data_IF_283117822376
#
_entry.id   IF_283117822376
#
_cell.length_a   1.000
_cell.length_b   1.000
_cell.length_c   1.000
_cell.angle_alpha   90.00
_cell.angle_beta   90.00
_cell.angle_gamma   90.00
#
_symmetry.space_group_name_H-M   'P 1'
#
loop_
_entity.id
_entity.type
_entity.pdbx_description
1 polymer ?
#
# COMPACT_ATOMS: atom_id res chain seq x y z
N UNK A 1 5.83 19.73 -79.84
CA UNK A 1 6.50 19.13 -79.04
C UNK A 1 7.30 19.43 -78.16
N UNK A 2 7.07 19.26 -76.61
CA UNK A 2 7.89 19.19 -75.55
C UNK A 2 7.22 19.20 -74.43
N UNK A 3 6.25 18.78 -74.04
CA UNK A 3 6.00 18.19 -72.72
C UNK A 3 5.80 16.94 -72.54
N UNK A 4 5.61 16.00 -73.03
CA UNK A 4 5.21 14.50 -72.99
C UNK A 4 6.77 13.92 -72.29
N UNK A 5 7.86 14.34 -72.83
CA UNK A 5 8.71 13.22 -72.90
C UNK A 5 9.41 14.05 -71.32
N UNK A 6 8.55 14.58 -70.72
CA UNK A 6 9.57 15.04 -69.32
C UNK A 6 8.95 14.44 -68.28
N UNK A 7 7.32 13.68 -68.46
CA UNK A 7 7.02 13.16 -67.29
C UNK A 7 7.32 12.13 -67.26
N UNK A 8 7.92 10.98 -68.72
CA UNK A 8 8.74 9.58 -68.58
C UNK A 8 10.06 9.61 -68.03
N UNK A 9 10.69 10.46 -68.05
CA UNK A 9 12.08 10.71 -67.30
C UNK A 9 12.03 11.11 -65.44
N UNK A 10 10.93 11.49 -64.76
CA UNK A 10 10.80 11.80 -63.91
C UNK A 10 10.28 10.43 -62.63
N UNK A 11 9.15 9.62 -63.64
CA UNK A 11 8.67 8.37 -63.02
C UNK A 11 9.34 6.95 -62.96
N UNK A 12 10.64 7.05 -63.47
CA UNK A 12 11.48 5.75 -63.69
C UNK A 12 12.48 6.21 -62.63
N UNK A 13 13.14 7.29 -62.53
CA UNK A 13 14.32 7.02 -61.70
C UNK A 13 13.90 6.40 -59.87
N UNK A 14 12.23 7.03 -59.73
CA UNK A 14 12.38 6.32 -58.47
C UNK A 14 11.95 4.51 -59.14
N UNK A 15 11.43 4.35 -59.77
CA UNK A 15 11.09 3.36 -60.24
C UNK A 15 12.76 2.02 -59.48
N UNK A 16 13.53 3.25 -61.19
CA UNK A 16 14.60 1.98 -60.82
C UNK A 16 15.82 2.04 -59.78
N UNK A 17 15.45 3.30 -58.79
CA UNK A 17 15.63 2.87 -57.44
C UNK A 17 15.47 1.84 -56.68
N UNK A 18 14.18 1.84 -56.97
CA UNK A 18 13.01 1.05 -56.01
C UNK A 18 13.74 -0.49 -56.35
N UNK A 19 14.10 -0.97 -57.60
CA UNK A 19 13.90 -2.27 -58.01
C UNK A 19 15.56 -2.66 -57.78
N UNK A 20 16.78 -1.39 -57.87
CA UNK A 20 17.73 -1.77 -57.31
C UNK A 20 17.68 -2.18 -55.85
N UNK A 21 16.78 -1.70 -54.83
CA UNK A 21 16.73 -1.79 -53.43
C UNK A 21 15.84 -3.30 -53.53
N UNK A 22 15.05 -3.49 -54.25
CA UNK A 22 14.11 -4.65 -54.13
C UNK A 22 15.21 -5.96 -54.48
N UNK A 23 16.44 -5.65 -55.58
CA UNK A 23 17.25 -6.64 -55.86
C UNK A 23 18.13 -7.02 -55.01
N UNK A 24 18.47 -5.99 -54.37
CA UNK A 24 19.20 -6.01 -53.00
C UNK A 24 18.59 -6.30 -51.95
N UNK A 25 17.28 -6.41 -51.58
CA UNK A 25 16.81 -6.91 -50.77
C UNK A 25 16.36 -8.43 -50.38
N UNK A 26 16.11 -9.35 -51.83
CA UNK A 26 15.35 -10.14 -52.08
C UNK A 26 16.08 -11.59 -51.66
N UNK A 27 17.81 -11.45 -51.55
CA UNK A 27 18.14 -12.59 -50.44
C UNK A 27 17.47 -12.49 -48.54
N UNK A 28 17.44 -11.33 -48.47
CA UNK A 28 16.85 -10.59 -47.14
C UNK A 28 15.34 -10.80 -46.98
N UNK A 29 14.49 -11.14 -47.92
CA UNK A 29 13.16 -11.37 -47.66
C UNK A 29 12.39 -12.38 -46.76
N UNK A 30 13.02 -13.12 -46.88
CA UNK A 30 12.69 -14.76 -46.20
C UNK A 30 13.15 -14.48 -44.78
N UNK A 31 14.36 -13.48 -44.22
CA UNK A 31 14.73 -13.07 -42.95
C UNK A 31 13.74 -11.67 -42.72
N UNK A 32 13.15 -11.37 -43.47
CA UNK A 32 12.17 -10.00 -42.82
C UNK A 32 11.14 -10.47 -42.88
N UNK A 33 10.58 -11.30 -43.35
CA UNK A 33 9.03 -11.83 -43.06
C UNK A 33 9.29 -13.19 -41.96
N UNK A 34 10.09 -13.51 -41.35
CA UNK A 34 10.34 -14.31 -40.14
C UNK A 34 10.68 -13.56 -38.99
N UNK A 35 11.18 -12.35 -39.21
CA UNK A 35 11.39 -11.08 -38.55
C UNK A 35 10.16 -10.85 -38.00
N UNK A 36 9.45 -10.66 -38.88
CA UNK A 36 8.42 -9.53 -38.61
C UNK A 36 6.98 -10.88 -37.82
N UNK A 37 7.20 -12.18 -38.52
CA UNK A 37 6.12 -13.09 -38.26
C UNK A 37 6.79 -13.53 -36.46
N UNK A 38 7.79 -13.00 -35.89
CA UNK A 38 8.31 -13.43 -34.98
C UNK A 38 7.78 -11.86 -34.15
N UNK A 39 7.90 -10.69 -34.47
CA UNK A 39 7.83 -9.69 -33.60
C UNK A 39 6.03 -9.62 -33.57
N UNK A 40 5.33 -9.91 -34.20
CA UNK A 40 4.23 -10.25 -34.48
C UNK A 40 3.71 -11.44 -33.40
N UNK A 41 4.30 -12.40 -33.29
CA UNK A 41 4.01 -13.29 -32.28
C UNK A 41 4.36 -13.55 -30.55
N UNK A 42 5.58 -12.29 -31.01
CA UNK A 42 5.40 -11.56 -29.40
C UNK A 42 4.63 -10.57 -28.61
N UNK A 43 4.23 -9.69 -29.75
CA UNK A 43 3.18 -8.38 -29.81
C UNK A 43 1.65 -9.20 -29.20
N UNK A 44 1.51 -10.52 -29.77
CA UNK A 44 0.00 -10.69 -29.60
C UNK A 44 0.22 -11.89 -28.13
N UNK A 45 1.46 -12.65 -28.11
CA UNK A 45 1.96 -12.90 -26.68
C UNK A 45 1.40 -11.93 -25.18
N UNK A 46 2.48 -10.50 -25.66
CA UNK A 46 2.11 -9.77 -24.96
C UNK A 46 0.73 -9.68 -24.21
N UNK A 47 0.30 -8.66 -25.45
CA UNK A 47 -1.08 -8.52 -25.24
C UNK A 47 -2.02 -9.77 -24.68
N UNK A 48 -2.02 -10.58 -24.97
CA UNK A 48 -2.60 -12.05 -24.01
C UNK A 48 -2.59 -11.62 -22.53
N UNK A 49 -0.96 -11.73 -22.37
CA UNK A 49 -0.24 -11.75 -20.91
C UNK A 49 -0.82 -10.09 -20.02
N UNK A 50 -0.99 -9.44 -20.99
CA UNK A 50 -0.81 -7.46 -20.24
C UNK A 50 -2.81 -7.59 -19.85
N UNK A 51 -3.44 -8.15 -21.05
CA UNK A 51 -5.01 -8.67 -20.44
C UNK A 51 -5.33 -9.40 -19.64
N UNK A 52 -4.93 -10.13 -19.38
CA UNK A 52 -4.90 -11.42 -18.29
C UNK A 52 -4.75 -10.73 -16.77
N UNK A 53 -3.50 -10.29 -17.19
CA UNK A 53 -2.81 -9.21 -15.65
C UNK A 53 -3.89 -8.15 -15.02
N UNK A 54 -4.81 -7.30 -16.11
CA UNK A 54 -5.69 -6.05 -16.35
C UNK A 54 -7.08 -6.79 -15.80
N UNK A 55 -7.30 -7.98 -16.30
CA UNK A 55 -8.49 -8.62 -15.76
C UNK A 55 -7.77 -9.20 -14.22
N UNK A 56 -6.98 -9.70 -13.58
CA UNK A 56 -6.49 -10.46 -12.66
C UNK A 56 -6.67 -9.38 -11.33
N UNK A 57 -6.19 -8.05 -12.03
CA UNK A 57 -6.05 -6.56 -11.35
C UNK A 57 -7.35 -6.17 -10.91
N UNK A 58 -8.50 -6.15 -11.84
CA UNK A 58 -9.75 -5.65 -12.05
C UNK A 58 -10.49 -6.68 -11.23
N UNK A 59 -10.39 -8.08 -10.98
CA UNK A 59 -11.21 -8.75 -10.45
C UNK A 59 -10.48 -8.77 -8.76
N UNK A 60 -9.47 -8.63 -8.45
CA UNK A 60 -8.81 -7.77 -7.54
C UNK A 60 -9.82 -6.88 -6.55
N UNK A 61 -9.55 -5.92 -7.39
CA UNK A 61 -10.26 -4.65 -7.20
C UNK A 61 -11.73 -4.91 -6.73
N UNK A 62 -12.42 -5.80 -7.45
CA UNK A 62 -13.76 -5.65 -7.44
C UNK A 62 -14.27 -6.51 -6.27
N UNK A 63 -13.36 -7.59 -5.86
CA UNK A 63 -13.29 -8.39 -4.63
C UNK A 63 -12.75 -7.15 -3.00
N UNK A 64 -12.11 -6.52 -3.29
CA UNK A 64 -11.66 -5.44 -2.07
C UNK A 64 -12.69 -4.28 -1.65
N UNK A 65 -13.22 -3.81 -3.41
CA UNK A 65 -14.69 -3.22 -3.16
C UNK A 65 -15.40 -4.01 -2.26
N UNK A 66 -15.76 -5.08 -2.72
CA UNK A 66 -17.25 -5.78 -2.39
C UNK A 66 -16.76 -6.05 -0.46
N UNK A 67 -15.22 -6.64 -0.35
CA UNK A 67 -15.84 -6.83 1.04
C UNK A 67 -15.09 -5.78 1.94
N UNK A 68 -14.89 -4.80 1.81
CA UNK A 68 -14.40 -3.40 2.39
C UNK A 68 -16.10 -2.65 2.89
N UNK A 69 -16.66 -2.73 1.67
CA UNK A 69 -18.28 -1.99 2.37
C UNK A 69 -18.98 -3.23 3.16
N UNK A 70 -18.25 -4.20 3.45
CA UNK A 70 -18.90 -4.93 4.68
C UNK A 70 -19.05 -4.32 6.14
N UNK A 71 -17.95 -3.22 6.14
CA UNK A 71 -17.17 -2.85 7.23
C UNK A 71 -16.26 -4.24 8.33
N UNK A 72 -16.27 -5.49 7.77
CA UNK A 72 -15.55 -6.50 8.55
C UNK A 72 -14.34 -6.81 8.03
N UNK A 73 -13.43 -6.88 8.69
CA UNK A 73 -11.60 -6.92 7.97
C UNK A 73 -11.90 -8.26 7.66
N UNK A 74 -12.38 -9.41 8.12
CA UNK A 74 -12.13 -10.68 7.85
C UNK A 74 -13.12 -11.36 6.29
N UNK A 75 -13.54 -10.16 5.84
CA UNK A 75 -13.72 -10.30 4.54
C UNK A 75 -12.70 -9.79 3.21
N UNK A 76 -11.96 -8.98 3.86
CA UNK A 76 -10.44 -8.66 2.77
C UNK A 76 -9.97 -9.84 2.64
N UNK A 77 -9.86 -11.04 3.24
CA UNK A 77 -8.58 -11.43 3.48
C UNK A 77 -8.92 -12.83 2.48
N UNK A 78 -10.24 -13.85 1.84
CA UNK A 78 -9.66 -14.23 0.85
C UNK A 78 -9.30 -12.89 -0.75
N UNK A 79 -9.56 -11.84 -0.56
CA UNK A 79 -8.82 -11.06 -1.41
C UNK A 79 -7.28 -10.88 -1.20
N UNK A 80 -6.81 -11.13 -0.13
CA UNK A 80 -5.42 -11.11 0.21
C UNK A 80 -4.72 -12.39 -0.52
N UNK A 81 -5.58 -13.81 0.10
CA UNK A 81 -5.06 -15.03 -0.52
C UNK A 81 -5.20 -15.35 -1.92
N UNK A 82 -6.59 -14.89 -2.77
CA UNK A 82 -6.13 -15.34 -3.85
C UNK A 82 -5.53 -14.31 -4.82
N UNK A 83 -5.37 -12.95 -4.26
CA UNK A 83 -4.25 -11.87 -5.10
C UNK A 83 -3.55 -11.61 -4.65
N UNK A 84 -2.38 -12.02 -3.76
CA UNK A 84 -1.49 -11.34 -2.88
C UNK A 84 -0.16 -9.95 -3.53
N UNK A 85 -0.39 -10.52 -4.49
CA UNK A 85 0.83 -9.16 -5.31
C UNK A 85 -0.05 -8.39 -5.88
N UNK A 86 -1.22 -8.39 -6.00
CA UNK A 86 -1.86 -7.32 -6.54
C UNK A 86 -2.28 -6.29 -5.70
N UNK A 87 -2.67 -4.85 -6.13
CA UNK A 87 -2.22 -3.48 -5.10
C UNK A 87 -3.46 -3.90 -4.77
N UNK A 88 -5.19 -4.27 -4.79
CA UNK A 88 -6.21 -4.46 -4.32
C UNK A 88 -5.99 -5.21 -3.15
N UNK A 89 -5.01 -5.91 -3.43
CA UNK A 89 -4.40 -7.07 -1.89
C UNK A 89 -3.70 -6.02 -0.77
N UNK A 90 -2.44 -5.30 -1.49
CA UNK A 90 -1.66 -4.25 -0.76
C UNK A 90 -2.92 -3.68 0.05
N UNK A 91 -3.94 -2.69 -0.75
CA UNK A 91 -4.97 -2.05 0.18
C UNK A 91 -5.89 -2.75 1.29
N UNK A 92 -6.34 -4.16 0.87
CA UNK A 92 -6.84 -4.93 1.59
C UNK A 92 -5.87 -5.10 3.04
N UNK A 93 -4.37 -5.36 2.85
CA UNK A 93 -3.52 -5.61 3.65
C UNK A 93 -3.96 -4.43 4.95
N UNK A 94 -3.59 -3.31 4.25
CA UNK A 94 -3.65 -2.21 5.20
C UNK A 94 -4.66 -1.97 5.81
N UNK A 95 -6.36 -2.06 5.11
CA UNK A 95 -7.06 -1.94 5.40
C UNK A 95 -7.53 -2.82 6.72
N UNK A 96 -6.87 -4.08 6.58
CA UNK A 96 -6.72 -5.19 7.99
C UNK A 96 -6.22 -4.29 9.13
N UNK A 97 -4.74 -3.81 9.03
CA UNK A 97 -3.79 -3.43 9.95
C UNK A 97 -4.29 -2.11 10.44
N UNK A 98 -5.21 -1.00 9.77
CA UNK A 98 -6.05 -0.23 10.12
C UNK A 98 -7.38 -0.69 10.80
N UNK A 99 -8.17 -1.59 10.81
CA UNK A 99 -9.25 -2.22 11.63
C UNK A 99 -8.54 -2.46 13.00
N UNK A 100 -7.92 -3.01 13.17
CA UNK A 100 -7.46 -3.51 14.27
C UNK A 100 -6.15 -2.83 15.13
N UNK A 101 -5.84 -1.39 14.45
CA UNK A 101 -5.51 -0.02 14.90
C UNK A 101 -6.55 0.23 15.75
N UNK A 102 -8.04 0.61 14.92
CA UNK A 102 -9.19 1.08 15.31
C UNK A 102 -9.90 0.22 16.85
N UNK A 103 -10.30 -1.34 17.05
CA UNK A 103 -10.25 -2.16 17.62
C UNK A 103 -9.72 -2.19 18.69
N UNK A 104 -8.25 -2.04 18.83
CA UNK A 104 -7.18 -1.66 19.55
C UNK A 104 -7.50 -0.48 20.64
N UNK A 105 -7.45 0.37 19.43
CA UNK A 105 -7.91 2.25 20.61
C UNK A 105 -8.92 2.33 20.82
N UNK A 106 -10.39 1.56 20.30
CA UNK A 106 -11.73 1.51 21.25
C UNK A 106 -11.04 0.58 22.19
N UNK A 107 -10.68 -0.51 22.44
CA UNK A 107 -10.70 -1.30 23.42
C UNK A 107 -9.76 -0.56 24.61
N UNK A 108 -8.42 0.07 24.26
CA UNK A 108 -7.72 0.51 25.47
C UNK A 108 -8.24 1.34 26.77
N UNK A 109 -9.47 1.41 26.56
CA UNK A 109 -10.15 2.14 28.01
C UNK A 109 -11.23 1.32 28.31
N UNK A 110 -11.23 0.28 27.86
CA UNK A 110 -12.64 -1.10 28.27
C UNK A 110 -11.89 -2.10 28.87
N UNK A 111 -10.61 -2.53 28.04
CA UNK A 111 -10.89 -3.83 28.04
C UNK A 111 -9.22 -4.06 27.12
N UNK A 112 -7.78 -3.85 28.04
CA UNK A 112 -6.55 -3.56 27.56
C UNK A 112 -6.13 -4.78 27.68
N UNK A 113 -6.42 -5.65 27.95
CA UNK A 113 -5.58 -7.08 26.98
C UNK A 113 -6.39 -7.73 25.33
N UNK A 114 -7.49 -6.92 25.59
CA UNK A 114 -7.77 -7.18 24.00
C UNK A 114 -7.41 -6.28 22.86
N UNK A 115 -7.34 -5.18 23.80
CA UNK A 115 -6.53 -3.29 23.15
C UNK A 115 -4.99 -4.08 22.81
N UNK A 116 -4.43 -4.85 23.40
CA UNK A 116 -2.96 -4.83 23.26
C UNK A 116 -2.66 -6.13 22.36
N UNK A 117 -3.94 -6.86 22.11
CA UNK A 117 -3.75 -8.34 21.31
C UNK A 117 -4.35 -7.39 19.82
N UNK A 118 -5.14 -6.23 19.43
CA UNK A 118 -5.53 -5.73 18.13
C UNK A 118 -4.18 -5.10 18.14
N UNK A 119 -3.76 -4.06 18.96
CA UNK A 119 -2.61 -3.15 18.49
C UNK A 119 -1.27 -3.95 18.05
N UNK A 120 -1.19 -5.21 18.34
CA UNK A 120 -0.06 -6.11 17.79
C UNK A 120 0.10 -6.68 16.63
N UNK A 121 -1.45 -6.83 16.39
CA UNK A 121 -2.14 -7.24 15.10
C UNK A 121 -1.86 -6.13 13.56
N UNK A 122 -2.14 -4.80 14.58
CA UNK A 122 -1.93 -3.54 13.90
C UNK A 122 -0.14 -3.15 13.30
N UNK A 123 0.14 -3.06 14.18
CA UNK A 123 2.31 -3.48 14.38
C UNK A 123 2.49 -4.25 13.72
N UNK A 124 2.35 -5.35 13.68
CA UNK A 124 3.14 -6.79 12.32
C UNK A 124 2.55 -6.56 11.00
N UNK A 125 1.06 -5.81 10.24
CA UNK A 125 0.90 -5.66 9.21
C UNK A 125 1.30 -4.46 8.49
N UNK A 126 1.41 -3.38 9.64
CA UNK A 126 2.16 -2.26 9.01
C UNK A 126 3.66 -2.55 8.66
N UNK A 127 4.62 -3.35 9.39
CA UNK A 127 5.92 -3.70 9.61
C UNK A 127 5.76 -4.54 8.66
N UNK A 128 5.24 -6.02 7.94
CA UNK A 128 5.06 -6.35 6.60
C UNK A 128 4.81 -5.50 5.81
N UNK A 129 3.58 -4.69 5.85
CA UNK A 129 3.49 -3.45 4.43
C UNK A 129 4.77 -2.65 4.14
N UNK A 130 5.08 -2.19 5.39
CA UNK A 130 6.58 -1.25 4.79
C UNK A 130 7.89 -1.94 4.47
N UNK A 131 7.64 -3.36 4.95
CA UNK A 131 8.82 -4.39 4.73
C UNK A 131 8.74 -4.72 2.68
N UNK A 132 7.38 -5.07 2.35
CA UNK A 132 6.89 -5.84 1.30
C UNK A 132 6.99 -4.88 -0.09
N UNK A 133 6.03 -3.88 0.33
CA UNK A 133 5.45 -2.84 -0.57
C UNK A 133 7.08 -1.66 -1.09
N UNK A 134 5.99 -0.77 -2.35
CA UNK A 134 7.25 0.22 -2.74
C UNK A 134 6.34 1.10 -3.56
N UNK A 135 4.86 1.12 -2.78
CA UNK A 135 4.17 1.61 -2.74
C UNK A 135 4.21 3.32 -2.16
N UNK A 136 4.60 4.34 -2.24
CA UNK A 136 5.37 5.20 -1.51
C UNK A 136 3.75 6.00 -0.57
N UNK A 137 2.43 5.45 -1.16
CA UNK A 137 1.94 6.14 -0.39
C UNK A 137 1.08 5.24 0.30
N UNK A 138 1.05 4.11 -0.15
CA UNK A 138 1.14 2.98 0.94
C UNK A 138 2.17 3.64 1.99
N UNK A 139 3.35 3.07 1.76
CA UNK A 139 4.45 2.89 3.08
C UNK A 139 4.34 4.08 3.74
N UNK A 140 4.09 5.56 3.38
CA UNK A 140 3.41 6.86 4.46
C UNK A 140 2.29 6.36 5.38
N UNK A 141 1.84 5.96 4.84
CA UNK A 141 0.00 5.80 5.52
C UNK A 141 0.09 4.30 6.60
N UNK A 142 1.37 3.35 5.90
CA UNK A 142 1.50 2.01 7.21
C UNK A 142 2.00 3.07 8.42
N UNK A 143 3.37 3.50 7.77
CA UNK A 143 4.61 4.47 9.01
C UNK A 143 3.72 5.69 9.88
N UNK A 144 2.13 6.16 9.21
CA UNK A 144 1.73 7.03 10.09
C UNK A 144 1.07 5.97 11.32
N UNK A 145 0.16 4.67 10.95
CA UNK A 145 -0.58 3.94 11.27
C UNK A 145 0.07 3.46 12.71
N UNK A 146 1.63 2.60 12.31
CA UNK A 146 2.50 2.18 13.11
C UNK A 146 2.89 2.76 14.16
N UNK A 147 3.04 4.43 13.95
CA UNK A 147 3.42 5.21 14.77
C UNK A 147 2.19 5.55 15.67
N UNK A 148 1.10 5.21 15.33
CA UNK A 148 -0.11 5.43 15.91
C UNK A 148 -0.55 4.21 17.04
N UNK A 149 -0.21 2.81 16.19
CA UNK A 149 0.03 2.03 17.24
C UNK A 149 0.57 1.92 18.42
N UNK A 150 1.87 2.61 18.10
CA UNK A 150 2.68 2.25 18.81
C UNK A 150 2.78 3.46 20.17
N UNK A 151 2.27 4.26 19.77
CA UNK A 151 1.15 5.52 20.71
C UNK A 151 0.68 5.01 21.44
N UNK A 152 -0.75 4.20 20.94
CA UNK A 152 -1.34 3.37 21.72
C UNK A 152 -1.25 2.31 22.64
N UNK A 153 -0.32 1.98 22.36
CA UNK A 153 0.36 0.84 23.29
C UNK A 153 1.52 1.87 24.55
N UNK A 154 1.92 2.85 24.51
CA UNK A 154 2.22 3.54 25.22
C UNK A 154 3.98 3.04 24.86
N UNK A 155 4.54 3.04 23.74
CA UNK A 155 5.97 2.42 23.38
C UNK A 155 6.50 3.60 22.60
N UNK A 156 6.43 4.97 23.39
CA UNK A 156 6.70 6.37 22.71
C UNK A 156 8.03 6.21 22.09
N UNK A 157 8.97 5.66 22.07
CA UNK A 157 10.87 5.74 21.53
C UNK A 157 10.38 4.86 19.75
N UNK A 158 9.54 4.13 20.04
CA UNK A 158 9.10 3.55 18.24
C UNK A 158 7.75 4.35 18.15
N UNK A 159 7.14 4.86 18.52
CA UNK A 159 6.30 5.76 18.11
C UNK A 159 7.13 7.21 17.68
N UNK A 160 8.16 7.56 17.99
CA UNK A 160 9.01 8.71 17.77
C UNK A 160 9.87 8.02 16.37
N UNK A 161 10.28 7.20 16.34
CA UNK A 161 10.91 6.82 15.10
C UNK A 161 10.39 6.45 14.21
N UNK A 162 8.90 5.39 14.09
CA UNK A 162 7.99 5.75 13.36
C UNK A 162 7.62 7.34 12.42
N UNK A 163 7.07 8.23 13.36
CA UNK A 163 6.61 9.41 13.33
C UNK A 163 8.18 10.16 12.26
N UNK A 164 9.13 10.23 12.60
CA UNK A 164 10.77 10.12 11.81
C UNK A 164 10.75 9.61 11.01
N UNK A 165 10.68 8.43 10.71
CA UNK A 165 10.22 7.92 8.70
C UNK A 165 9.20 8.76 8.06
N UNK A 166 7.88 9.40 9.18
CA UNK A 166 6.98 9.87 8.24
C UNK A 166 7.43 11.32 7.86
N UNK A 167 8.23 11.99 8.58
CA UNK A 167 8.79 13.29 8.60
C UNK A 167 9.75 13.72 7.52
N UNK A 168 10.54 12.08 7.24
CA UNK A 168 11.91 12.29 6.38
C UNK A 168 11.41 11.90 4.95
N UNK A 169 10.50 10.61 4.88
CA UNK A 169 10.35 9.75 3.40
C UNK A 169 8.74 10.70 2.74
N UNK A 170 7.83 11.23 3.51
CA UNK A 170 6.72 11.57 2.91
C UNK A 170 7.30 12.57 2.18
N UNK A 171 6.81 12.77 0.58
CA UNK A 171 6.79 13.87 -0.47
C UNK A 171 5.31 14.75 0.20
N UNK A 172 4.68 14.71 1.08
CA UNK A 172 3.49 15.58 1.39
C UNK A 172 4.07 16.11 2.75
N UNK A 173 4.04 17.66 2.10
CA UNK A 173 4.44 19.07 2.99
C UNK A 173 3.54 18.45 4.75
N UNK A 174 2.31 18.83 4.41
CA UNK A 174 0.96 17.61 5.60
C UNK A 174 1.38 16.83 6.40
N UNK A 175 1.59 15.77 6.02
CA UNK A 175 1.71 14.42 6.43
C UNK A 175 3.62 14.84 7.42
N UNK A 176 4.37 15.25 7.21
CA UNK A 176 5.64 16.14 7.16
C UNK A 176 5.44 17.13 8.29
N UNK A 177 4.64 17.62 8.45
CA UNK A 177 4.37 18.80 9.20
C UNK A 177 3.77 18.25 10.68
N UNK A 178 2.50 17.48 10.41
CA UNK A 178 2.24 16.49 11.36
C UNK A 178 2.59 15.56 11.80
N UNK A 179 3.52 14.89 11.86
CA UNK A 179 4.69 13.88 12.08
C UNK A 179 5.42 15.12 12.84
N UNK A 180 6.16 16.05 12.53
CA UNK A 180 7.04 16.91 13.35
C UNK A 180 6.17 17.17 14.73
N UNK A 181 4.88 18.22 14.29
CA UNK A 181 4.16 18.37 15.40
C UNK A 181 3.82 16.96 16.51
N UNK A 182 4.05 15.54 16.11
CA UNK A 182 3.76 14.68 17.12
C UNK A 182 4.91 14.59 18.01
N UNK A 183 6.39 14.22 16.96
CA UNK A 183 7.40 13.96 17.86
C UNK A 183 7.54 15.22 18.83
N UNK A 184 7.53 16.86 18.67
CA UNK A 184 7.82 17.78 19.27
C UNK A 184 6.25 17.27 20.58
N UNK A 185 5.33 16.92 20.35
CA UNK A 185 4.36 16.91 21.46
C UNK A 185 5.01 15.50 22.48
N UNK A 186 5.39 14.58 21.58
CA UNK A 186 5.78 13.73 22.48
C UNK A 186 6.80 13.58 23.69
N UNK A 187 7.48 14.89 22.43
CA UNK A 187 9.04 15.06 24.00
C UNK A 187 8.17 16.01 24.68
N UNK A 188 7.45 16.35 25.19
CA UNK A 188 6.63 17.55 26.04
C UNK A 188 6.47 16.65 27.57
N UNK A 189 6.21 17.57 28.33
CA UNK A 189 6.18 16.81 29.55
C UNK A 189 4.73 16.63 30.02
N UNK A 190 3.84 17.53 29.02
CA UNK A 190 2.45 16.88 29.27
C UNK A 190 2.23 15.54 28.30
N UNK A 191 2.98 15.00 27.40
CA UNK A 191 2.84 14.03 27.08
C UNK A 191 3.63 12.80 28.19
N UNK A 192 4.83 12.88 28.62
CA UNK A 192 5.19 12.18 29.72
C UNK A 192 4.28 11.94 30.74
N UNK A 193 3.27 13.00 31.37
CA UNK A 193 2.58 13.44 32.37
C UNK A 193 1.31 12.25 31.97
N UNK A 194 0.79 12.17 30.50
CA UNK A 194 -0.42 11.70 30.30
C UNK A 194 -0.01 9.69 30.22
N UNK A 195 1.21 9.79 29.36
CA UNK A 195 1.51 8.44 29.47
C UNK A 195 2.39 7.58 30.64
N UNK A 196 2.94 8.39 31.53
CA UNK A 196 2.94 8.33 32.86
C UNK A 196 2.21 7.88 33.73
N UNK A 197 0.56 8.34 33.27
CA UNK A 197 -0.61 8.23 33.93
C UNK A 197 -1.17 7.09 33.09
N UNK A 198 -1.61 7.11 31.62
CA UNK A 198 -2.12 6.11 30.98
C UNK A 198 -1.17 4.10 31.29
N UNK A 199 -0.03 4.46 31.21
CA UNK A 199 0.81 3.03 31.80
C UNK A 199 0.02 2.34 32.84
N UNK A 200 -0.16 3.26 33.68
CA UNK A 200 -0.85 2.88 35.22
C UNK A 200 -2.20 2.84 35.29
N UNK A 201 -2.99 3.44 34.58
CA UNK A 201 -4.25 3.08 34.05
C UNK A 201 -4.60 1.76 34.44
N UNK A 202 -6.10 1.69 34.81
CA UNK A 202 -7.04 0.37 34.40
C UNK A 202 -8.08 0.02 34.23
N UNK A 203 -8.92 -0.42 32.95
CA UNK A 203 -10.21 0.28 32.96
C UNK A 203 -11.18 -0.54 33.72
N UNK A 204 -12.37 -0.40 34.57
CA UNK A 204 -13.09 -0.94 35.55
C UNK A 204 -13.82 -1.80 34.39
N UNK A 205 -14.12 -3.10 35.25
CA UNK A 205 -14.84 -4.13 34.71
C UNK A 205 -16.08 -4.04 33.66
N UNK A 206 -16.02 -3.89 32.21
CA UNK A 206 -17.07 -4.06 31.83
C UNK A 206 -18.64 -4.28 32.42
N UNK A 207 -19.60 -3.36 32.72
CA UNK A 207 -20.68 -3.38 34.16
C UNK A 207 -21.77 -4.70 33.77
N UNK A 208 -21.18 -5.42 34.18
CA UNK A 208 -22.22 -6.64 33.98
C UNK A 208 -24.03 -6.41 34.44
N UNK A 209 -24.45 -6.31 33.30
CA UNK A 209 -25.79 -5.99 33.12
C UNK A 209 -26.66 -7.36 34.35
N UNK A 210 -26.93 -7.51 35.45
CA UNK A 210 -27.82 -8.63 36.24
C UNK A 210 -29.17 -8.27 36.25
N UNK A 211 -29.36 -8.49 34.89
CA UNK A 211 -31.26 -8.31 34.84
C UNK A 211 -31.77 -9.66 35.69
N UNK A 212 -32.40 -9.19 36.23
CA UNK A 212 -33.13 -10.01 37.36
C UNK A 212 -34.07 -11.45 36.24
N UNK A 213 -33.70 -12.98 36.92
CA UNK A 213 -33.81 -13.78 36.17
C UNK A 213 -35.50 -13.93 35.61
N UNK A 214 -36.14 -13.11 36.70
CA UNK A 214 -37.50 -13.25 36.17
C UNK A 214 -37.70 -11.63 35.29
N UNK A 215 -37.99 -11.61 34.25
CA UNK A 215 -38.43 -10.59 33.44
C UNK A 215 -39.78 -9.70 33.87
N UNK A 216 -40.59 -10.48 34.54
CA UNK A 216 -41.81 -9.86 35.38
C UNK A 216 -41.42 -8.96 36.46
N UNK A 217 -40.11 -8.86 37.24
CA UNK A 217 -39.48 -8.46 38.24
C UNK A 217 -39.14 -7.26 37.90
N UNK A 218 -38.62 -6.79 36.32
CA UNK A 218 -38.15 -5.57 36.26
C UNK A 218 -39.15 -4.86 36.76
N UNK A 219 -38.94 -3.60 37.13
CA UNK A 219 -39.41 -2.22 37.11
C UNK A 219 -40.15 -1.69 35.93
N UNK A 220 -41.74 -1.80 36.01
CA UNK A 220 -42.73 -1.35 35.11
C UNK A 220 -41.89 0.16 34.63
N UNK A 221 -41.74 0.32 32.97
CA UNK A 221 -41.55 1.54 32.24
C UNK A 221 -42.00 2.89 33.14
N UNK A 222 -40.75 3.78 33.07
CA UNK A 222 -41.17 4.85 34.58
C UNK A 222 -42.90 5.53 33.35
N UNK A 223 -43.72 6.08 33.90
CA UNK A 223 -44.45 6.75 32.86
C UNK A 223 -44.19 7.62 32.23
N UNK A 224 -43.71 7.73 30.92
CA UNK A 224 -43.46 8.19 30.05
C UNK A 224 -44.45 8.87 29.48
N UNK A 225 -45.17 9.86 29.96
CA UNK A 225 -46.15 10.96 30.01
C UNK A 225 -45.59 11.98 29.40
N UNK A 226 -45.03 12.25 28.07
CA UNK A 226 -44.66 13.09 27.37
C UNK A 226 -46.04 13.82 27.70
N UNK A 227 -45.85 15.62 27.87
CA UNK A 227 -46.77 16.38 27.82
C UNK A 227 -47.37 16.67 26.87
N UNK A 228 -48.93 16.32 26.60
CA UNK A 228 -49.69 16.87 25.03
C UNK A 228 -49.14 17.44 24.38
N UNK A 229 -48.67 17.41 23.10
CA UNK A 229 -48.46 18.34 22.57
C UNK A 229 -49.03 19.18 22.00
N UNK A 230 -49.15 20.45 22.26
CA UNK A 230 -50.46 21.17 21.91
C UNK A 230 -51.08 20.76 20.69
N UNK A 231 -52.21 20.56 20.29
CA UNK A 231 -52.56 20.61 18.89
C UNK A 231 -52.39 21.28 17.92
N UNK A 232 -52.09 20.74 17.14
CA UNK A 232 -51.13 21.21 15.80
C UNK A 232 -52.53 21.58 14.67
N UNK A 233 -52.42 23.27 15.04
CA UNK A 233 -53.64 23.88 14.51
C UNK A 233 -52.50 24.70 13.29
N UNK A 234 -53.19 23.95 11.83
CA UNK A 234 -52.19 24.62 10.68
C UNK A 234 -52.97 25.88 10.80
N UNK A 235 -52.01 26.82 10.38
CA UNK A 235 -52.47 28.32 10.08
C UNK A 235 -53.54 28.44 9.48
N UNK A 236 -54.78 29.21 9.89
CA UNK A 236 -56.00 28.90 9.13
C UNK A 236 -55.98 29.97 7.81
N UNK A 237 -55.13 29.94 6.73
CA UNK A 237 -55.11 30.82 5.94
C UNK A 237 -54.60 29.57 4.97
N UNK A 238 -55.19 28.69 4.13
CA UNK A 238 -54.92 28.85 2.55
C UNK A 238 -54.79 30.08 1.60
N UNK A 239 -53.41 30.46 1.57
CA UNK A 239 -53.54 31.30 0.35
C UNK A 239 -53.88 31.00 -1.28
N UNK A 240 -54.43 31.22 -2.02
CA UNK A 240 -54.43 30.42 -3.47
C UNK A 240 -53.09 30.10 -4.05
N UNK A 241 -53.45 29.50 -4.62
CA UNK A 241 -51.87 28.70 -4.75
C UNK A 241 -51.00 29.36 -5.70
N UNK A 242 -50.44 30.50 -5.12
CA UNK A 242 -49.48 31.36 -5.98
C UNK A 242 -48.34 30.36 -6.10
N UNK A 243 -47.43 30.58 -7.81
CA UNK A 243 -46.73 29.62 -8.21
C UNK A 243 -45.40 30.12 -7.21
N UNK A 244 -44.37 29.30 -7.22
CA UNK A 244 -43.34 29.99 -6.05
C UNK A 244 -42.69 31.16 -7.00
N UNK A 245 -41.98 32.36 -6.21
CA UNK A 245 -41.34 33.50 -6.54
C UNK A 245 -40.05 32.33 -7.09
N UNK A 246 -39.80 32.62 -8.36
CA UNK A 246 -38.43 32.45 -8.93
C UNK A 246 -37.05 32.63 -7.63
N UNK A 247 -36.02 31.79 -7.77
CA UNK A 247 -34.89 31.96 -7.20
C UNK A 247 -34.05 33.32 -7.99
N UNK A 248 -33.20 34.34 -7.13
CA UNK A 248 -32.80 35.14 -7.86
C UNK A 248 -32.44 34.71 -8.77
N UNK A 249 -31.81 35.42 -9.79
CA UNK A 249 -30.66 34.56 -11.09
C UNK A 249 -29.35 35.12 -10.83
N UNK A 250 -28.55 34.11 -10.38
CA UNK A 250 -26.71 34.67 -10.42
C UNK A 250 -26.77 34.70 -12.07
N UNK A 251 -26.42 35.75 -12.39
CA UNK A 251 -25.69 36.30 -13.93
C UNK A 251 -24.73 35.28 -14.51
N UNK A 252 -25.74 34.10 -15.06
CA UNK A 252 -24.74 33.42 -15.95
C UNK A 252 -24.53 33.80 -17.47
N UNK A 253 -23.68 33.91 -18.06
CA UNK A 253 -23.84 34.38 -19.52
C UNK A 253 -24.35 33.61 -20.50
N UNK A 254 -25.54 33.53 -21.08
CA UNK A 254 -25.71 32.51 -22.06
C UNK A 254 -25.14 32.47 -23.21
N UNK A 255 -24.72 31.01 -23.23
CA UNK A 255 -23.78 30.53 -24.17
C UNK A 255 -24.54 30.15 -25.62
N UNK A 256 -24.94 30.69 -26.66
CA UNK A 256 -26.02 30.28 -27.66
C UNK A 256 -25.35 28.74 -27.89
N UNK A 257 -26.41 28.12 -28.52
CA UNK A 257 -25.73 26.64 -28.86
C UNK A 257 -25.31 26.43 -30.34
N UNK A 258 -24.11 26.05 -30.74
CA UNK A 258 -23.79 26.01 -31.88
C UNK A 258 -24.35 25.05 -32.37
N UNK A 259 -25.47 25.28 -34.28
CA UNK A 259 -25.82 24.57 -34.92
C UNK A 259 -24.64 23.30 -35.28
N UNK A 260 -25.28 22.09 -35.95
CA UNK A 260 -24.61 21.31 -36.38
C UNK A 260 -24.15 21.48 -37.66
N UNK A 261 -22.67 21.62 -37.79
CA UNK A 261 -21.77 21.53 -38.84
C UNK A 261 -21.30 20.10 -39.68
N UNK A 262 -21.25 19.98 -40.39
CA UNK A 262 -20.84 18.32 -41.00
C UNK A 262 -19.14 18.10 -40.62
N UNK A 263 -19.10 17.33 -40.24
CA UNK A 263 -17.68 16.73 -40.41
C UNK A 263 -17.05 16.52 -41.82
N UNK A 264 -16.21 17.34 -42.33
CA UNK A 264 -15.52 17.27 -43.46
C UNK A 264 -14.02 16.32 -43.10
N UNK A 265 -14.00 15.59 -44.57
CA UNK A 265 -12.74 14.78 -44.70
C UNK A 265 -11.50 15.60 -44.37
N UNK A 266 -10.44 14.78 -43.76
CA UNK A 266 -9.02 15.43 -43.75
C UNK A 266 -8.16 15.26 -45.30
N UNK A 267 -8.17 16.23 -45.73
CA UNK A 267 -6.85 16.54 -46.90
C UNK A 267 -5.61 16.75 -46.44
N UNK A 268 -4.71 16.37 -47.04
CA UNK A 268 -3.08 16.23 -46.88
C UNK A 268 -2.47 17.58 -47.29
N UNK A 269 -1.19 17.27 -47.15
CA UNK A 269 0.03 18.24 -47.71
C UNK A 269 0.44 18.91 -46.47
N UNK A 270 1.45 19.39 -46.34
CA UNK A 270 2.62 19.05 -46.15
C UNK A 270 4.33 19.76 -45.20
N UNK A 271 5.29 19.34 -44.33
CA UNK A 271 5.43 19.88 -43.16
C UNK A 271 6.14 20.85 -43.68
N UNK A 272 6.36 21.68 -42.77
CA UNK A 272 6.92 23.21 -42.66
C UNK A 272 8.28 22.70 -41.40
N UNK A 273 9.75 23.22 -41.93
CA UNK A 273 10.59 23.24 -40.87
C UNK A 273 10.79 22.73 -39.53
N UNK A 274 11.43 22.03 -38.82
CA UNK A 274 11.69 21.67 -37.62
C UNK A 274 12.77 22.61 -37.15
N UNK A 275 13.02 23.97 -36.24
CA UNK A 275 14.08 23.93 -34.79
C UNK A 275 15.19 23.17 -34.91
N UNK A 276 16.23 23.18 -35.39
CA UNK A 276 17.45 22.20 -35.58
C UNK A 276 17.92 21.88 -33.97
N UNK A 277 18.04 20.61 -33.41
CA UNK A 277 18.43 20.16 -31.86
C UNK A 277 19.80 20.76 -31.86
N UNK A 278 20.24 21.52 -30.76
CA UNK A 278 21.51 21.86 -30.80
C UNK A 278 22.41 20.51 -29.92
N UNK A 279 23.44 20.19 -30.49
CA UNK A 279 23.81 19.50 -29.72
C UNK A 279 24.20 18.74 -28.60
N UNK A 280 24.01 18.15 -27.30
CA UNK A 280 24.29 18.03 -26.03
C UNK A 280 25.66 18.43 -26.03
N UNK A 281 25.99 19.24 -24.57
CA UNK A 281 27.48 19.16 -24.21
C UNK A 281 28.28 17.84 -23.79
N UNK A 282 29.29 17.85 -23.65
CA UNK A 282 29.95 16.99 -23.59
C UNK A 282 30.68 16.64 -22.11
N UNK A 283 30.16 15.92 -21.38
CA UNK A 283 30.29 15.77 -19.90
C UNK A 283 32.01 16.65 -19.58
N UNK A 284 31.98 17.14 -18.38
CA UNK A 284 33.62 17.41 -18.02
C UNK A 284 34.35 16.05 -17.59
N UNK A 285 35.40 16.68 -17.81
CA UNK A 285 36.43 15.57 -16.95
C UNK A 285 36.78 15.62 -15.25
N UNK A 286 35.48 15.25 -14.77
CA UNK A 286 35.67 14.71 -13.17
C UNK A 286 36.64 13.60 -13.06
N UNK A 287 37.83 14.30 -12.59
CA UNK A 287 38.90 12.96 -12.30
C UNK A 287 38.58 12.24 -10.96
N UNK A 288 38.16 10.82 -11.16
CA UNK A 288 37.67 10.06 -9.68
C UNK A 288 39.09 9.99 -9.00
N UNK A 289 39.17 10.25 -7.68
CA UNK A 289 40.53 9.53 -6.94
C UNK A 289 40.74 8.48 -6.99
N UNK A 290 42.07 7.61 -6.92
CA UNK A 290 42.11 6.51 -7.26
C UNK A 290 42.04 5.73 -5.81
N UNK A 291 40.73 4.04 -6.24
CA UNK A 291 41.27 3.20 -5.07
C UNK A 291 42.55 2.10 -5.23
N UNK A 292 43.22 1.88 -4.45
CA UNK A 292 44.87 1.06 -4.77
C UNK A 292 44.57 -0.20 -4.57
N UNK A 293 45.04 -0.81 -5.65
CA UNK A 293 44.14 -2.43 -5.42
C UNK A 293 45.61 -3.10 -6.31
N UNK A 294 46.74 -3.19 -5.13
CA UNK A 294 47.59 -4.18 -5.73
C UNK A 294 47.91 -5.50 -5.43
N UNK A 295 48.43 -6.65 -6.21
CA UNK A 295 48.18 -8.10 -5.89
C UNK A 295 48.83 -8.74 -5.43
N UNK A 296 47.95 -10.18 -4.54
CA UNK A 296 49.04 -10.71 -3.77
C UNK A 296 50.24 -11.76 -4.22
N UNK A 297 51.59 -11.93 -3.39
CA UNK A 297 52.35 -12.80 -3.81
C UNK A 297 52.89 -13.75 -3.14
N UNK A 298 53.04 -15.22 -3.18
CA UNK A 298 53.19 -16.11 -1.86
C UNK A 298 55.34 -16.06 -1.34
N UNK A 299 55.38 -17.18 -0.98
CA UNK A 299 55.73 -17.54 -0.10
C UNK A 299 57.33 -17.47 0.81
N UNK A 300 58.10 -17.84 1.78
CA UNK A 300 58.73 -17.75 2.41
C UNK A 300 58.91 -18.66 3.33
N UNK A 301 60.29 -20.02 3.79
CA UNK A 301 59.58 -20.95 3.79
C UNK A 301 60.94 -20.70 5.63
N UNK A 302 61.13 -21.96 6.38
CA UNK A 302 61.97 -22.60 7.38
C UNK A 302 61.92 -21.93 8.91
N UNK A 303 62.08 -22.23 9.92
CA UNK A 303 61.86 -23.66 10.75
C UNK A 303 63.69 -23.80 11.38
N UNK A 304 63.53 -24.29 13.00
CA UNK A 304 63.08 -24.94 13.83
C UNK A 304 63.37 -24.11 14.75
N UNK A 305 63.13 -25.32 15.63
CA UNK A 305 63.24 -25.40 17.65
C UNK A 305 63.17 -24.24 18.59
N UNK A 306 63.49 -24.85 19.67
CA UNK A 306 62.03 -25.29 20.72
C UNK A 306 61.93 -25.69 21.68
N UNK A 307 61.45 -25.68 22.62
CA UNK A 307 61.55 -26.97 23.16
C UNK A 307 60.18 -27.21 24.06
N UNK A 308 60.31 -28.34 25.61
CA UNK A 308 59.48 -29.12 26.25
C UNK A 308 59.60 -29.26 27.47
N UNK A 309 58.61 -30.13 28.66
CA UNK A 309 57.73 -29.89 28.41
C UNK A 309 56.73 -28.90 30.03
N UNK A 310 55.72 -29.24 30.63
CA UNK A 310 54.97 -30.00 30.94
C UNK A 310 53.22 -29.64 31.48
N UNK A 311 52.57 -30.08 32.03
CA UNK A 311 52.08 -31.52 32.73
C UNK A 311 50.63 -31.65 32.44
N UNK A 312 50.21 -32.67 32.00
CA UNK A 312 49.01 -33.55 32.53
C UNK A 312 47.92 -33.26 32.90
N UNK A 313 46.43 -33.46 32.36
CA UNK A 313 46.09 -34.40 31.85
C UNK A 313 44.98 -35.48 32.96
N UNK A 314 43.94 -35.85 32.76
CA UNK A 314 42.64 -35.40 31.99
C UNK A 314 41.00 -35.48 32.53
N UNK A 315 40.49 -35.48 32.07
CA UNK A 315 38.59 -35.95 32.97
C UNK A 315 38.65 -37.35 31.52
N UNK A 316 37.72 -38.49 32.24
CA UNK A 316 37.01 -39.39 32.07
C UNK A 316 35.00 -39.08 31.20
N UNK A 317 34.88 -40.24 30.21
CA UNK A 317 33.68 -40.01 29.74
C UNK A 317 32.74 -41.33 29.57
N UNK A 318 31.82 -41.66 28.93
CA UNK A 318 31.02 -42.55 29.41
C UNK A 318 30.53 -43.62 30.28
N UNK A 319 29.38 -44.54 30.28
CA UNK A 319 28.61 -45.13 29.13
C UNK A 319 27.17 -44.50 29.88
N UNK A 320 26.52 -45.75 29.53
CA UNK A 320 24.36 -45.69 30.06
C UNK A 320 24.20 -46.66 30.95
N UNK A 321 23.11 -47.43 30.88
CA UNK A 321 22.15 -47.24 31.58
C UNK A 321 21.55 -48.36 32.29
N UNK A 322 20.51 -47.73 33.28
CA UNK A 322 19.91 -49.15 33.96
C UNK A 322 18.19 -48.68 34.52
N UNK A 323 17.01 -49.74 34.57
CA UNK A 323 15.96 -49.32 34.31
C UNK A 323 15.50 -48.84 35.64
N UNK A 324 14.14 -48.95 35.82
CA UNK A 324 13.71 -47.89 37.05
C UNK A 324 13.08 -49.12 38.49
N UNK A 325 13.20 -48.93 39.34
CA UNK A 325 12.53 -49.39 40.66
C UNK A 325 11.16 -48.74 41.10
N UNK A 326 10.46 -49.30 41.82
CA UNK A 326 8.63 -49.14 41.80
C UNK A 326 8.23 -48.52 43.79
N UNK A 327 7.60 -47.88 43.64
CA UNK A 327 6.44 -47.78 44.27
C UNK A 327 6.79 -47.91 45.89
N UNK A 328 5.98 -47.66 46.83
CA UNK A 328 4.26 -46.72 46.77
C UNK A 328 4.53 -45.51 47.61
N UNK A 329 3.92 -44.29 47.08
CA UNK A 329 1.86 -44.46 47.22
C UNK A 329 1.35 -44.36 48.82
N UNK A 330 0.90 -43.18 49.08
CA UNK A 330 0.62 -42.22 49.87
C UNK A 330 -0.14 -40.94 49.82
N UNK A 331 -1.59 -40.48 49.80
CA UNK A 331 -2.80 -41.06 49.26
C UNK A 331 -3.86 -40.17 49.17
N UNK A 332 -5.08 -40.96 49.24
CA UNK A 332 -5.97 -40.16 48.77
C UNK A 332 -7.60 -40.73 48.52
N UNK A 333 -8.53 -40.78 49.24
CA UNK A 333 -9.56 -41.18 49.27
C UNK A 333 -9.79 -42.09 50.62
N UNK A 334 -11.22 -42.62 51.29
CA UNK A 334 -11.96 -42.10 51.06
C UNK A 334 -13.31 -42.08 51.91
N UNK A 335 -14.86 -41.38 52.07
CA UNK A 335 -15.63 -41.91 52.54
C UNK A 335 -15.67 -42.86 54.35
N UNK A 336 -16.58 -42.10 54.95
CA UNK A 336 -17.57 -41.89 55.31
C UNK A 336 -18.26 -40.48 56.43
#
# INVERSE_FOLDING_TARGET
>A
MKSEERHQLQTNVLASELDKRIEQVKPMIGWIVLAVLAVTGVVLVWGVVSSLHEQREAAAWNGFYLASGSGDAAQLEPVIEEYPTSKASIWARQMVADNDLLKGSEALLVDKDEAMESLKKAVEGYEALIAETNDASIQVRSQIGLAQAYESMGEIEKATQAWEQVASNSSSEVFTKHAKSRIEWLASDDAKSFYGWFSKFKPEPKPQLNLPSDLNSLPGLPDMKMPELPPFTPPATTPPATTPPAAPASDTPAATPPAAETPAAPAAETPAAQPATAPPAAPATETPAAPAAETPAAPATETPAAETPAAETPAPAAEAPATPATTPADGSGGSN
#
